data_IF_873888898222
#
_entry.id   IF_873888898222
#
_cell.length_a   1.000
_cell.length_b   1.000
_cell.length_c   1.000
_cell.angle_alpha   90.00
_cell.angle_beta   90.00
_cell.angle_gamma   90.00
#
_symmetry.space_group_name_H-M   'P 1'
#
loop_
_entity.id
_entity.type
_entity.pdbx_description
1 polymer ?
#
# COMPACT_ATOMS: atom_id res chain seq x y z
N UNK A 1 1.98 13.75 17.76
CA UNK A 1 2.48 13.23 18.53
C UNK A 1 2.34 11.62 17.75
N UNK A 2 3.34 10.78 17.11
CA UNK A 2 3.61 9.34 16.53
C UNK A 2 2.31 8.43 17.45
N UNK A 3 1.48 8.15 16.58
CA UNK A 3 0.76 6.84 16.99
C UNK A 3 1.43 5.73 17.49
N UNK A 4 2.35 5.20 17.02
CA UNK A 4 3.58 4.34 17.35
C UNK A 4 4.95 4.98 17.80
N UNK A 5 5.66 4.91 18.58
CA UNK A 5 7.10 5.22 18.69
C UNK A 5 7.89 4.21 19.32
N UNK A 6 9.06 3.99 18.93
CA UNK A 6 9.78 3.03 18.71
C UNK A 6 11.08 3.45 18.84
N UNK A 7 11.82 3.32 20.14
CA UNK A 7 13.00 3.55 20.34
C UNK A 7 13.99 2.75 20.40
N UNK A 8 15.22 2.09 19.79
CA UNK A 8 16.54 1.19 20.18
C UNK A 8 15.52 -0.16 20.49
N UNK A 9 15.15 -0.52 19.72
CA UNK A 9 14.39 -2.15 20.54
C UNK A 9 15.14 -2.75 19.82
N UNK A 10 15.40 -3.60 21.15
CA UNK A 10 15.94 -5.13 20.59
C UNK A 10 15.79 -6.33 20.94
N UNK A 11 15.38 -6.78 20.67
CA UNK A 11 14.92 -8.44 20.69
C UNK A 11 16.08 -9.37 20.34
N UNK A 12 16.29 -10.61 21.85
CA UNK A 12 16.91 -11.37 21.69
C UNK A 12 16.66 -12.61 22.08
N UNK A 13 17.02 -13.73 21.25
CA UNK A 13 16.29 -15.09 22.02
C UNK A 13 17.72 -15.79 22.09
N UNK A 14 17.67 -16.36 23.65
CA UNK A 14 18.43 -17.08 24.46
C UNK A 14 20.04 -16.35 24.49
N UNK A 15 21.08 -16.80 24.41
CA UNK A 15 22.16 -16.02 24.20
C UNK A 15 22.86 -15.21 23.16
N UNK A 16 22.58 -15.95 22.24
CA UNK A 16 23.23 -15.37 20.85
C UNK A 16 22.38 -14.84 20.01
N UNK A 17 21.10 -15.31 19.69
CA UNK A 17 20.07 -15.35 18.47
C UNK A 17 19.56 -13.89 18.66
N UNK A 18 20.07 -12.50 18.02
CA UNK A 18 19.35 -11.17 18.01
C UNK A 18 18.39 -11.29 16.82
N UNK A 19 16.88 -10.76 17.00
CA UNK A 19 16.01 -11.13 16.03
C UNK A 19 15.45 -9.70 15.46
N UNK A 20 16.19 -8.61 16.97
CA UNK A 20 16.03 -7.20 16.46
C UNK A 20 17.44 -6.53 17.28
N UNK A 21 17.62 -5.51 16.56
CA UNK A 21 18.76 -4.85 16.74
C UNK A 21 18.90 -3.40 16.71
N UNK A 22 18.27 -2.35 17.92
CA UNK A 22 18.41 -1.22 18.09
C UNK A 22 17.80 -0.50 17.35
N UNK A 23 16.53 -1.18 16.39
CA UNK A 23 15.54 -0.48 15.94
C UNK A 23 14.55 0.30 16.34
N UNK A 24 14.78 1.60 15.52
CA UNK A 24 13.99 3.07 15.73
C UNK A 24 13.25 3.05 14.35
N UNK A 25 11.60 3.53 14.85
CA UNK A 25 10.63 4.07 13.44
C UNK A 25 9.74 4.54 14.36
N UNK A 26 9.06 5.38 13.64
CA UNK A 26 7.59 6.10 14.40
C UNK A 26 6.26 5.85 13.08
N UNK A 27 5.12 5.64 13.59
CA UNK A 27 4.41 5.31 12.68
C UNK A 27 3.18 6.53 13.16
N UNK A 28 2.71 7.81 12.46
CA UNK A 28 1.86 8.35 12.52
C UNK A 28 0.04 7.68 12.51
N UNK A 29 -0.97 8.51 13.10
CA UNK A 29 -2.34 7.81 13.20
C UNK A 29 -2.25 7.62 11.82
N UNK A 30 -3.76 6.62 11.52
CA UNK A 30 -3.59 7.15 9.84
C UNK A 30 -2.89 6.02 8.87
N UNK A 31 -1.71 5.87 9.06
CA UNK A 31 -0.63 5.64 8.17
C UNK A 31 -0.52 4.65 7.92
N UNK A 32 -0.34 3.56 6.67
CA UNK A 32 -0.57 2.42 5.80
C UNK A 32 1.22 2.08 6.17
N UNK A 33 1.64 1.60 6.19
CA UNK A 33 3.33 1.06 6.35
C UNK A 33 3.32 0.00 6.30
N UNK A 34 4.45 -0.71 5.47
CA UNK A 34 4.59 -1.70 4.65
C UNK A 34 6.43 -2.41 5.65
N UNK A 35 6.48 -3.67 6.14
CA UNK A 35 7.54 -3.77 6.57
C UNK A 35 8.00 -5.48 5.52
N UNK A 36 9.44 -4.62 4.46
CA UNK A 36 9.89 -5.83 4.17
C UNK A 36 11.06 -6.49 4.31
N UNK A 37 11.94 -7.39 3.60
CA UNK A 37 13.22 -7.78 4.03
C UNK A 37 13.04 -9.40 3.52
N UNK A 38 13.89 -10.15 3.64
CA UNK A 38 14.25 -11.78 3.64
C UNK A 38 13.74 -12.81 4.75
N UNK A 39 13.52 -13.87 4.52
CA UNK A 39 13.04 -14.65 5.72
C UNK A 39 14.31 -14.88 6.46
N UNK A 40 13.26 -14.60 8.18
CA UNK A 40 14.38 -14.49 9.38
C UNK A 40 15.16 -12.77 9.58
N UNK A 41 14.54 -12.16 8.59
CA UNK A 41 15.09 -10.72 9.04
C UNK A 41 14.42 -9.90 10.47
N UNK A 42 13.34 -10.53 11.53
CA UNK A 42 13.20 -9.94 12.18
C UNK A 42 11.85 -9.41 12.09
N UNK A 43 10.85 -9.72 10.77
CA UNK A 43 9.58 -8.77 10.29
C UNK A 43 8.43 -9.16 11.71
N UNK A 44 8.44 -10.43 11.61
CA UNK A 44 7.33 -11.07 12.33
C UNK A 44 7.41 -10.73 14.10
N UNK A 45 8.97 -10.89 14.35
CA UNK A 45 9.66 -10.60 15.57
C UNK A 45 8.72 -8.77 15.93
N UNK A 46 9.22 -8.17 15.04
CA UNK A 46 8.67 -6.79 15.34
C UNK A 46 7.07 -6.62 15.64
N UNK A 47 6.43 -7.34 14.49
CA UNK A 47 4.93 -7.43 14.58
C UNK A 47 4.68 -7.81 15.84
N UNK A 48 4.98 -9.09 16.18
CA UNK A 48 4.63 -9.62 17.36
C UNK A 48 4.93 -8.72 18.50
N UNK A 49 6.04 -7.92 18.91
CA UNK A 49 6.43 -6.49 19.78
C UNK A 49 5.20 -5.57 19.87
N UNK A 50 5.13 -5.61 18.53
CA UNK A 50 3.86 -3.89 18.28
C UNK A 50 2.85 -4.18 18.71
N UNK A 51 2.04 -5.49 18.48
CA UNK A 51 1.05 -6.77 18.88
C UNK A 51 0.86 -6.91 20.75
N UNK A 52 1.69 -6.50 21.31
CA UNK A 52 1.76 -7.33 22.72
C UNK A 52 1.44 -8.77 22.69
N UNK A 53 2.50 -9.35 21.48
CA UNK A 53 2.30 -11.16 21.68
C UNK A 53 3.74 -11.60 22.72
N UNK A 54 4.55 -10.80 21.64
CA UNK A 54 6.14 -10.54 22.77
C UNK A 54 6.50 -9.33 23.27
N UNK A 55 7.48 -9.72 24.08
CA UNK A 55 8.22 -8.04 24.95
C UNK A 55 9.62 -7.76 24.45
N UNK A 56 10.40 -6.92 24.32
CA UNK A 56 11.35 -6.76 24.05
C UNK A 56 12.48 -6.95 25.06
N UNK A 57 13.51 -6.87 24.61
CA UNK A 57 14.58 -7.34 25.73
C UNK A 57 15.00 -6.39 25.85
N UNK A 58 15.39 -5.19 25.25
CA UNK A 58 15.92 -3.69 25.62
C UNK A 58 14.79 -2.58 24.47
N UNK A 59 15.05 -1.06 24.86
CA UNK A 59 14.41 -0.27 23.67
C UNK A 59 13.19 0.46 24.58
N UNK A 60 12.19 1.06 24.04
CA UNK A 60 10.84 1.53 24.17
C UNK A 60 10.22 1.53 23.08
N UNK A 61 8.71 0.76 23.52
CA UNK A 61 7.59 1.11 22.77
C UNK A 61 6.38 1.70 23.03
N UNK A 62 6.05 2.43 22.63
CA UNK A 62 4.43 3.47 22.84
C UNK A 62 3.98 3.01 22.19
N UNK A 63 2.96 2.96 22.23
CA UNK A 63 1.21 2.66 20.86
C UNK A 63 0.49 3.36 21.58
N UNK A 64 -0.46 4.27 21.02
CA UNK A 64 -1.35 5.35 21.38
C UNK A 64 -1.70 6.13 22.67
N UNK A 65 0.25 6.19 22.60
CA UNK A 65 0.47 7.10 23.84
C UNK A 65 0.99 6.09 25.39
N UNK A 66 0.75 5.09 24.95
CA UNK A 66 0.44 3.99 26.24
C UNK A 66 2.06 2.98 25.74
N UNK A 67 3.04 3.10 26.77
CA UNK A 67 4.02 2.37 26.70
C UNK A 67 4.12 0.83 27.05
N UNK A 68 4.43 0.36 26.34
CA UNK A 68 4.44 -1.48 26.25
C UNK A 68 5.66 -2.26 27.47
N UNK A 69 6.37 -1.06 27.29
CA UNK A 69 7.68 -1.87 28.64
C UNK A 69 6.91 -1.83 29.98
N UNK A 70 6.44 -3.08 30.64
CA UNK A 70 6.63 -3.13 31.75
C UNK A 70 4.98 -3.74 32.21
N UNK A 71 4.46 -4.09 30.57
CA UNK A 71 3.34 -4.69 31.10
C UNK A 71 3.34 -6.20 31.63
N UNK A 72 2.16 -6.48 32.46
CA UNK A 72 2.34 -7.65 32.94
C UNK A 72 1.27 -8.41 31.84
N UNK A 73 1.18 -10.28 31.48
CA UNK A 73 0.44 -10.21 30.65
C UNK A 73 -0.59 -10.30 30.59
N UNK A 74 -1.68 -10.23 31.64
CA UNK A 74 -2.85 -9.23 31.62
C UNK A 74 -3.11 -7.87 30.90
N UNK A 75 -2.65 -7.33 31.10
CA UNK A 75 -2.59 -6.03 30.27
C UNK A 75 -2.32 -6.13 29.04
N UNK A 76 -1.10 -6.69 28.65
CA UNK A 76 -0.66 -7.21 27.11
C UNK A 76 -2.25 -7.65 26.28
N UNK A 77 -2.68 -8.94 27.27
CA UNK A 77 -3.90 -9.43 26.40
C UNK A 77 -5.20 -8.30 26.58
N UNK A 78 -5.19 -7.77 27.35
CA UNK A 78 -6.02 -6.70 27.38
C UNK A 78 -5.90 -5.46 26.03
N UNK A 79 -4.84 -5.09 26.20
CA UNK A 79 -4.32 -3.97 25.43
C UNK A 79 -4.68 -4.57 24.22
N UNK A 80 -4.08 -5.89 23.62
CA UNK A 80 -4.15 -6.87 22.53
C UNK A 80 -5.73 -6.37 21.87
N UNK A 81 -6.41 -7.38 23.00
CA UNK A 81 -8.49 -7.45 22.56
C UNK A 81 -8.77 -6.00 22.48
N UNK A 82 -8.22 -4.71 23.08
CA UNK A 82 -9.20 -3.36 23.06
C UNK A 82 -8.76 -2.44 21.69
N UNK A 83 -7.37 -2.26 21.14
CA UNK A 83 -6.26 -1.62 20.15
C UNK A 83 -6.26 -2.29 19.20
N UNK A 84 -6.01 -3.48 18.95
CA UNK A 84 -4.71 -4.24 18.16
C UNK A 84 -5.72 -4.89 17.38
N UNK A 85 -6.26 -5.13 15.98
CA UNK A 85 -6.60 -6.60 15.03
C UNK A 85 -5.42 -7.21 14.36
N UNK A 86 -5.43 -8.14 14.59
CA UNK A 86 -4.33 -9.21 14.13
C UNK A 86 -5.13 -9.87 12.94
N UNK A 87 -4.06 -9.78 11.38
CA UNK A 87 -4.61 -10.83 10.68
C UNK A 87 -2.90 -11.39 10.21
N UNK A 88 -3.10 -12.83 10.72
CA UNK A 88 -2.14 -13.76 10.29
C UNK A 88 -2.00 -14.40 9.02
N UNK A 89 -0.82 -14.53 8.30
CA UNK A 89 -0.76 -15.90 7.27
C UNK A 89 -1.44 -16.93 7.04
N UNK A 90 -1.40 -17.19 8.52
CA UNK A 90 -2.64 -18.68 8.71
C UNK A 90 -3.56 -18.17 9.32
N UNK A 91 -4.85 -18.51 9.25
CA UNK A 91 -6.11 -18.30 9.73
C UNK A 91 -5.86 -18.62 11.04
N UNK A 92 -5.61 -19.21 11.69
CA UNK A 92 -5.54 -19.82 13.23
C UNK A 92 -7.18 -19.72 13.53
N UNK A 93 -7.73 -20.25 12.70
CA UNK A 93 -9.40 -20.23 12.84
C UNK A 93 -9.43 -21.96 13.78
N UNK A 94 -10.72 -21.78 14.70
CA UNK A 94 -10.72 -22.97 15.42
C UNK A 94 -11.79 -23.61 15.05
N UNK A 95 -10.97 -25.11 14.41
CA UNK A 95 -11.87 -25.63 13.44
C UNK A 95 -13.51 -26.13 13.79
N UNK A 96 -13.46 -26.35 15.01
CA UNK A 96 -15.08 -26.55 15.45
C UNK A 96 -16.08 -25.76 15.63
N UNK A 97 -15.57 -24.11 15.19
CA UNK A 97 -16.26 -23.19 15.40
C UNK A 97 -16.26 -23.06 14.22
N UNK A 98 -17.92 -22.12 14.02
CA UNK A 98 -18.27 -21.59 12.69
C UNK A 98 -17.52 -20.33 12.69
N UNK A 99 -17.94 -19.88 11.29
CA UNK A 99 -17.49 -18.65 11.14
C UNK A 99 -17.51 -17.59 11.96
N UNK A 100 -19.13 -17.30 12.22
CA UNK A 100 -19.32 -16.48 13.29
C UNK A 100 -18.99 -16.23 14.71
N UNK A 101 -19.19 -17.74 15.18
CA UNK A 101 -18.65 -18.19 16.50
C UNK A 101 -17.06 -17.39 16.63
N UNK A 102 -16.22 -18.24 15.26
CA UNK A 102 -14.83 -17.53 15.58
C UNK A 102 -14.69 -16.31 15.55
N UNK A 103 -15.73 -15.08 14.96
CA UNK A 103 -15.71 -13.67 15.05
C UNK A 103 -15.99 -13.05 15.78
N UNK A 104 -17.30 -13.94 16.96
CA UNK A 104 -17.70 -13.60 18.12
C UNK A 104 -16.83 -14.00 19.14
N UNK A 105 -15.84 -15.21 18.97
CA UNK A 105 -14.69 -15.49 20.13
C UNK A 105 -13.79 -14.34 20.65
N UNK A 106 -13.51 -13.30 19.47
CA UNK A 106 -12.45 -11.89 20.20
C UNK A 106 -13.11 -11.16 21.07
N UNK A 107 -14.57 -10.88 20.36
CA UNK A 107 -15.42 -10.11 21.35
C UNK A 107 -15.38 -11.02 22.95
N UNK A 108 -15.46 -12.44 22.87
CA UNK A 108 -15.56 -13.08 24.92
C UNK A 108 -14.44 -12.31 25.41
N UNK A 109 -13.09 -11.97 24.89
CA UNK A 109 -11.93 -11.49 25.62
C UNK A 109 -11.90 -9.95 25.66
N UNK A 110 -12.92 -9.46 24.82
CA UNK A 110 -13.28 -7.76 25.37
C UNK A 110 -14.31 -7.41 25.76
N UNK A 111 -15.29 -7.95 25.53
CA UNK A 111 -16.80 -7.23 25.97
C UNK A 111 -17.91 -8.45 25.71
N UNK A 112 -19.24 -8.16 25.88
CA UNK A 112 -20.19 -9.08 25.48
C UNK A 112 -20.31 -9.63 24.56
N UNK A 113 -20.01 -11.07 24.04
CA UNK A 113 -20.51 -11.66 22.53
C UNK A 113 -22.06 -10.99 22.04
N UNK A 114 -21.79 -10.17 20.97
CA UNK A 114 -22.60 -10.43 20.23
C UNK A 114 -22.82 -11.01 18.91
N UNK A 115 -23.87 -11.65 18.52
CA UNK A 115 -23.59 -12.47 16.91
C UNK A 115 -23.98 -11.87 16.04
N UNK A 116 -25.46 -10.37 15.87
CA UNK A 116 -25.63 -9.97 15.23
C UNK A 116 -24.25 -8.94 14.61
N UNK A 117 -23.82 -8.77 15.87
CA UNK A 117 -22.49 -8.06 15.64
C UNK A 117 -21.23 -8.38 14.40
N UNK A 118 -21.57 -10.05 15.11
CA UNK A 118 -20.45 -10.81 14.32
C UNK A 118 -20.84 -10.84 12.96
N UNK A 119 -21.99 -11.36 12.99
CA UNK A 119 -23.02 -11.75 11.27
C UNK A 119 -22.48 -10.58 10.50
N UNK A 120 -22.86 -9.16 10.89
CA UNK A 120 -22.54 -7.69 10.59
C UNK A 120 -21.38 -7.71 9.98
N UNK A 121 -19.99 -8.27 10.83
CA UNK A 121 -18.57 -7.84 10.39
C UNK A 121 -18.05 -9.13 9.20
N UNK A 122 -18.84 -10.05 9.05
CA UNK A 122 -18.82 -11.39 7.73
C UNK A 122 -19.95 -10.48 7.12
N UNK A 123 -20.70 -10.15 7.18
CA UNK A 123 -21.25 -9.55 5.89
C UNK A 123 -20.63 -8.45 4.85
N UNK A 124 -19.88 -7.66 6.09
CA UNK A 124 -18.91 -6.29 5.52
C UNK A 124 -17.47 -7.55 4.41
N UNK A 125 -16.90 -8.61 5.12
CA UNK A 125 -16.09 -8.71 4.63
C UNK A 125 -16.44 -10.41 2.93
N UNK A 126 -18.10 -9.97 2.79
CA UNK A 126 -18.52 -10.34 1.46
C UNK A 126 -19.06 -12.26 2.17
N UNK A 127 -18.99 -12.47 3.43
CA UNK A 127 -19.33 -14.00 4.25
C UNK A 127 -20.62 -13.67 4.35
N UNK A 128 -21.72 -13.30 4.34
CA UNK A 128 -23.19 -13.21 4.77
C UNK A 128 -23.95 -14.48 5.03
N UNK A 129 -23.65 -15.48 2.97
CA UNK A 129 -23.57 -16.52 3.31
C UNK A 129 -23.34 -17.87 3.45
N UNK A 130 -22.24 -17.53 4.63
CA UNK A 130 -21.18 -18.16 4.91
C UNK A 130 -21.15 -18.26 6.97
N UNK A 131 -21.68 -17.84 7.47
CA UNK A 131 -21.75 -16.94 9.09
C UNK A 131 -22.17 -18.51 9.67
N UNK A 132 -22.61 -19.67 9.03
CA UNK A 132 -22.96 -20.99 10.06
C UNK A 132 -21.75 -21.82 9.27
N UNK A 133 -20.99 -21.27 8.24
CA UNK A 133 -19.95 -22.62 8.00
C UNK A 133 -18.54 -22.75 8.77
N UNK A 134 -18.21 -23.97 8.86
CA UNK A 134 -16.88 -24.41 9.66
C UNK A 134 -15.95 -24.24 9.13
N UNK A 135 -14.63 -23.53 9.26
CA UNK A 135 -13.11 -23.85 8.59
C UNK A 135 -13.09 -24.12 7.57
N UNK A 136 -13.02 -26.19 7.27
CA UNK A 136 -13.37 -26.76 6.77
C UNK A 136 -14.07 -26.54 5.60
N UNK A 137 -15.13 -25.70 5.35
CA UNK A 137 -16.20 -25.72 4.30
C UNK A 137 -15.59 -24.69 3.59
N UNK A 138 -14.72 -23.76 4.02
CA UNK A 138 -14.80 -22.33 3.62
C UNK A 138 -13.57 -22.64 2.67
N UNK A 139 -13.46 -21.91 1.68
CA UNK A 139 -11.92 -21.45 1.05
C UNK A 139 -10.93 -20.76 1.41
N UNK A 140 -9.84 -21.00 1.41
CA UNK A 140 -8.33 -20.06 1.95
C UNK A 140 -8.84 -18.83 1.96
N UNK A 141 -9.32 -18.14 0.87
CA UNK A 141 -9.20 -16.74 1.25
C UNK A 141 -10.98 -16.63 1.79
N UNK A 142 -11.88 -16.98 1.84
CA UNK A 142 -12.69 -17.07 2.93
C UNK A 142 -12.46 -17.36 4.18
N UNK A 143 -11.58 -18.21 4.62
CA UNK A 143 -10.92 -18.24 5.59
C UNK A 143 -10.32 -17.14 6.37
N UNK A 144 -9.73 -16.15 5.57
CA UNK A 144 -8.62 -15.56 5.58
C UNK A 144 -9.48 -13.94 5.68
N UNK A 145 -10.42 -13.91 4.85
CA UNK A 145 -11.74 -12.94 5.41
C UNK A 145 -12.41 -13.03 6.59
N UNK A 146 -12.97 -14.58 7.27
CA UNK A 146 -13.10 -14.68 8.61
C UNK A 146 -12.04 -13.87 9.52
N UNK A 147 -10.88 -14.04 9.20
CA UNK A 147 -9.72 -13.31 10.10
C UNK A 147 -9.80 -11.92 10.04
N UNK A 148 -10.01 -11.00 8.82
CA UNK A 148 -10.29 -10.02 9.26
C UNK A 148 -11.31 -9.21 9.74
N UNK A 149 -12.50 -10.36 9.45
CA UNK A 149 -14.03 -9.91 10.38
C UNK A 149 -13.52 -10.05 11.86
N UNK A 150 -13.11 -11.05 11.89
CA UNK A 150 -12.70 -11.31 13.45
C UNK A 150 -11.16 -10.16 13.93
N UNK A 151 -10.08 -9.39 13.22
CA UNK A 151 -9.78 -8.97 13.55
C UNK A 151 -10.34 -7.01 14.01
N UNK A 152 -11.86 -7.11 13.37
CA UNK A 152 -12.16 -6.11 13.18
C UNK A 152 -13.12 -5.61 14.22
N UNK A 153 -13.97 -6.82 14.99
CA UNK A 153 -14.84 -6.56 15.27
C UNK A 153 -15.05 -6.13 16.75
N UNK A 154 -14.22 -5.67 17.18
CA UNK A 154 -13.59 -5.09 18.43
C UNK A 154 -13.08 -3.55 18.29
N UNK A 155 -13.41 -2.73 16.55
CA UNK A 155 -13.35 -1.56 16.51
C UNK A 155 -11.39 -1.61 16.79
N UNK A 156 -10.27 -1.89 16.03
CA UNK A 156 -9.27 -1.91 16.61
C UNK A 156 -8.79 0.24 15.76
N UNK A 157 -7.77 0.72 16.88
CA UNK A 157 -7.12 1.68 15.88
C UNK A 157 -6.00 1.12 14.91
N UNK A 158 -5.29 0.12 15.42
CA UNK A 158 -4.04 -0.68 14.67
C UNK A 158 -4.02 -1.92 13.90
N UNK A 159 -4.03 -1.75 13.22
CA UNK A 159 -4.44 -4.00 12.07
C UNK A 159 -3.00 -3.93 11.79
N UNK A 160 -2.45 -5.40 12.44
CA UNK A 160 -1.12 -5.59 12.13
C UNK A 160 -1.08 -6.84 11.34
N UNK A 161 -0.94 -6.92 9.63
CA UNK A 161 -1.01 -7.96 9.52
C UNK A 161 0.29 -8.31 9.04
N UNK A 162 0.74 -10.07 9.09
CA UNK A 162 1.83 -10.94 8.62
C UNK A 162 1.64 -11.56 7.67
N UNK A 163 2.23 -10.84 6.37
CA UNK A 163 1.83 -12.34 5.19
C UNK A 163 0.93 -12.55 4.73
N UNK A 164 -0.40 -11.52 4.95
CA UNK A 164 -2.21 -11.33 5.09
C UNK A 164 -2.66 -12.07 3.76
N UNK A 165 -1.64 -12.65 2.62
CA UNK A 165 -1.75 -12.97 1.15
C UNK A 165 -1.54 -14.14 0.67
N UNK A 166 0.00 -14.35 1.85
CA UNK A 166 1.08 -15.30 0.92
C UNK A 166 0.51 -17.12 1.04
N UNK A 167 -0.78 -16.97 1.05
CA UNK A 167 -0.98 -18.29 0.94
C UNK A 167 -2.66 -18.25 -0.36
N UNK A 168 -3.01 -17.47 -1.02
CA UNK A 168 -3.66 -17.24 -1.53
C UNK A 168 -3.89 -16.95 -3.04
N UNK A 169 -4.44 -17.22 -3.74
CA UNK A 169 -4.38 -16.64 -5.58
C UNK A 169 -4.91 -15.55 -5.54
N UNK A 170 -4.38 -15.03 -6.80
CA UNK A 170 -4.43 -13.86 -7.36
C UNK A 170 -5.85 -13.06 -7.20
N UNK A 171 -7.16 -14.20 -7.22
CA UNK A 171 -8.29 -13.35 -6.86
C UNK A 171 -8.39 -13.14 -5.86
N UNK A 172 -8.38 -14.08 -4.58
CA UNK A 172 -8.40 -13.68 -3.07
C UNK A 172 -7.52 -12.48 -2.37
N UNK A 173 -6.08 -12.78 -3.05
CA UNK A 173 -4.91 -11.82 -2.88
C UNK A 173 -5.88 -10.26 -3.01
N UNK A 174 -6.09 -9.84 -3.95
CA UNK A 174 -6.92 -8.54 -4.56
C UNK A 174 -7.85 -8.37 -3.60
N UNK A 175 -8.98 -9.61 -3.16
CA UNK A 175 -10.19 -8.98 -2.84
C UNK A 175 -9.58 -8.75 -0.97
N UNK A 176 -8.40 -9.18 -0.92
CA UNK A 176 -8.32 -9.45 0.77
C UNK A 176 -7.35 -7.69 1.22
N UNK A 177 -6.51 -7.52 -0.08
CA UNK A 177 -5.98 -6.31 -0.60
C UNK A 177 -6.82 -5.04 -0.23
N UNK A 178 -7.84 -5.62 -1.21
CA UNK A 178 -9.00 -4.24 -1.16
C UNK A 178 -9.47 -4.23 0.26
N UNK A 179 -9.75 -4.85 0.50
CA UNK A 179 -10.59 -4.75 2.41
C UNK A 179 -9.80 -4.12 3.08
N UNK A 180 -8.25 -4.58 2.63
CA UNK A 180 -6.79 -3.41 3.78
C UNK A 180 -6.61 -1.86 3.59
N UNK A 181 -7.11 -2.01 2.07
CA UNK A 181 -7.41 -0.53 1.52
C UNK A 181 -8.18 0.83 2.34
N UNK A 182 -9.51 -0.12 2.07
CA UNK A 182 -11.09 0.11 2.87
C UNK A 182 -10.82 0.77 4.16
N UNK A 183 -10.05 -0.28 4.78
CA UNK A 183 -9.36 -0.18 6.31
C UNK A 183 -8.71 1.20 6.51
N UNK A 184 -7.64 0.85 5.61
CA UNK A 184 -6.79 2.36 5.60
C UNK A 184 -7.34 4.01 5.70
N UNK A 185 -8.03 3.84 4.46
CA UNK A 185 -9.28 4.69 4.22
C UNK A 185 -10.39 5.42 5.03
N UNK A 186 -10.67 4.21 6.21
CA UNK A 186 -11.41 4.60 6.84
C UNK A 186 -10.43 5.14 8.26
N UNK A 187 -9.83 5.15 8.44
CA UNK A 187 -8.26 5.94 9.06
C UNK A 187 -7.73 4.72 10.00
N UNK A 188 -8.26 3.54 9.81
CA UNK A 188 -6.89 2.52 10.72
C UNK A 188 -5.73 2.86 10.04
N UNK A 189 -4.42 2.71 11.20
CA UNK A 189 -3.45 2.83 11.19
C UNK A 189 -3.32 0.85 10.45
N UNK A 190 -2.49 0.57 9.72
CA UNK A 190 -2.18 -0.45 8.91
C UNK A 190 -0.61 -0.81 8.82
N UNK A 191 -0.37 -1.25 9.52
CA UNK A 191 1.50 -2.20 9.57
C UNK A 191 0.93 -3.44 8.84
N UNK A 192 1.66 -3.84 7.67
CA UNK A 192 1.55 -5.07 7.02
C UNK A 192 3.15 -5.69 6.48
N UNK A 193 3.63 -6.80 7.29
CA UNK A 193 4.79 -7.25 6.66
C UNK A 193 4.62 -8.50 5.38
N UNK A 194 5.27 -8.01 4.88
CA UNK A 194 5.05 -8.99 3.23
C UNK A 194 6.84 -9.00 2.55
N UNK A 195 6.99 -10.08 2.15
CA UNK A 195 8.21 -9.76 0.53
C UNK A 195 7.55 -9.80 0.00
N UNK A 196 6.39 -9.68 -0.39
CA UNK A 196 5.76 -9.02 -1.94
C UNK A 196 6.18 -7.72 -2.20
N UNK A 197 6.43 -7.42 -3.35
CA UNK A 197 6.63 -5.99 -3.66
C UNK A 197 5.66 -5.34 -4.02
N UNK A 198 5.45 -5.80 -4.74
CA UNK A 198 3.34 -4.98 -5.65
C UNK A 198 2.87 -4.65 -3.83
N UNK A 199 2.11 -5.44 -2.84
CA UNK A 199 2.55 -5.54 -1.83
C UNK A 199 2.74 -4.15 -0.95
N UNK A 200 4.09 -4.81 -0.76
CA UNK A 200 4.81 -3.33 -0.53
C UNK A 200 4.98 -2.18 -0.62
N UNK A 201 4.21 -1.84 -2.17
CA UNK A 201 4.08 -0.62 -2.95
C UNK A 201 2.87 0.16 -2.12
N UNK A 202 1.43 -0.90 -1.53
CA UNK A 202 0.19 -0.06 -1.37
C UNK A 202 0.73 0.82 -0.43
N UNK A 203 1.32 0.43 0.58
CA UNK A 203 2.21 1.22 1.58
C UNK A 203 2.42 2.63 2.03
N UNK A 204 2.09 3.79 2.17
CA UNK A 204 2.47 5.20 2.15
C UNK A 204 4.04 4.97 2.20
N UNK A 205 4.49 4.39 3.56
CA UNK A 205 5.96 3.76 3.93
C UNK A 205 6.03 2.93 3.55
N UNK A 206 7.57 2.74 3.01
CA UNK A 206 8.16 1.56 3.27
C UNK A 206 9.28 1.16 4.42
N UNK A 207 9.58 -0.05 5.06
CA UNK A 207 10.81 0.04 5.71
C UNK A 207 11.41 -1.29 5.45
N UNK A 208 12.70 -1.26 5.45
CA UNK A 208 13.45 -2.71 5.34
C UNK A 208 14.12 -3.72 6.06
N UNK A 209 14.01 -4.29 6.27
CA UNK A 209 14.67 -4.67 7.84
C UNK A 209 15.42 -6.15 7.36
N UNK A 210 16.84 -5.68 7.50
CA UNK A 210 18.02 -7.06 7.45
C UNK A 210 18.48 -7.12 8.71
N UNK A 211 18.86 -8.52 8.84
CA UNK A 211 19.58 -8.99 9.72
C UNK A 211 19.22 -8.34 11.29
N UNK A 212 17.96 -8.14 11.35
CA UNK A 212 17.57 -7.33 12.73
C UNK A 212 17.58 -6.24 12.45
N UNK A 213 18.06 -4.89 11.56
CA UNK A 213 18.57 -3.83 11.79
C UNK A 213 17.42 -2.99 10.85
N UNK A 214 16.69 -1.95 10.81
CA UNK A 214 16.33 -1.12 10.00
C UNK A 214 16.52 -0.20 9.26
N UNK A 215 16.30 0.05 7.70
CA UNK A 215 16.34 1.14 7.24
C UNK A 215 15.23 1.41 6.47
N UNK A 216 15.54 2.52 6.55
CA UNK A 216 14.21 3.43 5.33
C UNK A 216 14.25 3.57 3.97
N UNK A 217 13.80 2.47 3.88
CA UNK A 217 13.98 2.88 1.99
C UNK A 217 13.09 3.83 1.20
N UNK A 218 11.74 4.15 1.49
CA UNK A 218 11.42 4.95 0.38
C UNK A 218 9.36 5.72 1.07
N UNK A 219 9.65 7.09 0.76
CA UNK A 219 8.39 7.45 0.71
C UNK A 219 7.92 7.00 -0.58
N UNK A 220 6.96 6.06 -0.80
CA UNK A 220 6.41 6.17 -2.34
C UNK A 220 5.48 7.13 -2.51
N UNK A 221 5.62 7.82 -3.66
CA UNK A 221 4.32 8.60 -4.13
C UNK A 221 3.09 7.58 -4.16
N UNK A 222 2.04 8.05 -3.42
CA UNK A 222 0.37 7.51 -3.07
C UNK A 222 0.09 6.63 -4.56
N UNK A 223 -0.07 5.61 -4.60
CA UNK A 223 -0.31 4.72 -5.79
C UNK A 223 -1.48 6.04 -6.33
N UNK A 224 -2.40 6.76 -5.43
CA UNK A 224 -3.31 7.56 -6.15
C UNK A 224 -3.04 8.83 -6.87
N UNK A 225 -1.79 9.13 -6.36
CA UNK A 225 -0.68 10.37 -7.29
C UNK A 225 -0.36 9.49 -8.68
N UNK A 226 0.23 8.20 -8.65
CA UNK A 226 0.84 7.73 -9.82
C UNK A 226 -0.31 7.27 -10.82
N UNK A 227 -1.41 6.70 -10.07
CA UNK A 227 -3.10 6.81 -10.92
C UNK A 227 -3.09 7.92 -11.41
N UNK A 228 -3.28 8.79 -11.19
CA UNK A 228 -3.34 9.98 -11.02
C UNK A 228 -2.72 10.36 -12.22
N UNK A 229 -1.62 10.28 -12.26
CA UNK A 229 -0.71 10.59 -13.21
C UNK A 229 -0.56 9.66 -14.91
N UNK A 230 -1.32 8.55 -14.76
CA UNK A 230 -1.23 7.68 -15.84
C UNK A 230 -2.53 7.96 -16.32
N UNK A 231 -3.30 8.20 -15.51
CA UNK A 231 -4.74 8.59 -16.31
C UNK A 231 -4.83 10.38 -17.07
N UNK A 232 -3.62 10.76 -16.01
CA UNK A 232 -3.93 12.15 -17.25
C UNK A 232 -2.50 11.92 -18.40
N UNK A 233 -2.21 11.36 -18.38
CA UNK A 233 -1.01 10.81 -19.62
C UNK A 233 -2.46 10.15 -20.49
N UNK A 234 -2.73 9.27 -20.34
CA UNK A 234 -3.88 8.34 -20.79
C UNK A 234 -5.11 9.47 -21.63
N UNK A 235 -5.53 10.45 -21.04
CA UNK A 235 -6.29 11.74 -21.46
C UNK A 235 -5.12 12.62 -22.40
N UNK A 236 -4.07 12.81 -22.27
CA UNK A 236 -3.51 13.11 -23.04
C UNK A 236 -2.96 12.68 -24.58
N UNK A 237 -2.77 11.44 -24.52
CA UNK A 237 -2.69 10.94 -25.26
C UNK A 237 -3.86 10.64 -26.65
N UNK A 238 -5.32 10.44 -25.88
CA UNK A 238 -6.08 10.27 -26.55
C UNK A 238 -6.71 11.42 -27.25
N UNK A 239 -6.25 12.61 -26.60
CA UNK A 239 -6.59 13.83 -27.06
C UNK A 239 -5.60 14.27 -28.53
N UNK A 240 -4.57 13.65 -27.99
CA UNK A 240 -3.09 13.30 -29.56
C UNK A 240 -4.18 13.06 -30.61
N UNK A 241 -4.16 11.63 -30.28
CA UNK A 241 -4.74 10.68 -31.53
C UNK A 241 -5.66 11.01 -32.03
N UNK A 242 -7.18 11.63 -31.26
CA UNK A 242 -8.24 12.26 -32.20
C UNK A 242 -8.41 13.59 -32.79
N UNK A 243 -6.99 14.45 -32.25
CA UNK A 243 -7.54 16.36 -32.58
C UNK A 243 -8.79 16.30 -32.00
N UNK A 244 -8.85 15.78 -30.97
CA UNK A 244 -9.91 16.45 -30.31
C UNK A 244 -9.33 17.09 -28.64
N UNK A 245 -9.80 18.27 -28.30
CA UNK A 245 -9.49 19.27 -26.94
C UNK A 245 -10.51 18.27 -25.82
N UNK A 246 -11.72 17.15 -26.18
CA UNK A 246 -11.95 16.42 -25.40
C UNK A 246 -12.52 15.16 -25.50
N UNK A 247 -12.44 14.27 -24.66
CA UNK A 247 -12.39 12.99 -25.15
C UNK A 247 -13.70 11.99 -24.36
N UNK A 248 -14.51 11.07 -24.67
CA UNK A 248 -15.75 10.49 -24.37
C UNK A 248 -14.83 9.99 -23.51
N UNK A 249 -15.62 10.02 -22.35
CA UNK A 249 -14.71 9.33 -20.99
C UNK A 249 -15.24 7.72 -21.30
N UNK A 250 -15.86 6.68 -22.14
CA UNK A 250 -16.62 5.29 -22.44
C UNK A 250 -15.14 5.20 -23.32
N UNK A 251 -14.26 6.10 -23.86
CA UNK A 251 -13.44 5.61 -24.70
C UNK A 251 -12.24 5.36 -24.39
N UNK A 252 -12.10 5.60 -22.81
CA UNK A 252 -11.21 5.73 -22.08
C UNK A 252 -11.45 4.32 -21.26
N UNK A 253 -10.49 3.10 -21.65
CA UNK A 253 -10.44 1.97 -20.72
C UNK A 253 -10.38 1.85 -18.95
N UNK A 254 -9.55 3.19 -18.66
CA UNK A 254 -9.18 3.28 -17.62
C UNK A 254 -10.59 3.99 -16.46
N UNK A 255 -10.99 4.84 -17.57
CA UNK A 255 -12.02 5.64 -16.73
C UNK A 255 -13.26 4.50 -15.96
N UNK A 256 -13.94 3.18 -16.57
CA UNK A 256 -14.29 1.81 -16.12
C UNK A 256 -14.32 1.62 -14.71
N UNK A 257 -12.72 1.34 -14.49
CA UNK A 257 -12.13 1.00 -13.57
C UNK A 257 -11.74 1.95 -12.28
N UNK A 258 -11.78 3.01 -12.62
CA UNK A 258 -11.04 4.71 -11.71
C UNK A 258 -12.18 5.75 -11.79
N UNK A 259 -13.60 5.10 -11.62
CA UNK A 259 -14.53 6.47 -11.69
C UNK A 259 -14.60 7.92 -10.26
N UNK A 260 -13.63 7.11 -9.45
CA UNK A 260 -13.68 7.45 -7.95
C UNK A 260 -12.62 8.40 -8.43
N UNK A 261 -11.11 8.39 -8.61
CA UNK A 261 -10.04 8.55 -9.02
C UNK A 261 -10.17 9.81 -10.15
N UNK A 262 -11.40 9.56 -11.17
CA UNK A 262 -11.26 11.04 -11.97
C UNK A 262 -12.26 11.84 -11.12
N UNK A 263 -13.38 11.77 -10.39
CA UNK A 263 -13.96 12.43 -9.82
C UNK A 263 -13.16 13.76 -8.77
N UNK A 264 -11.77 12.51 -7.87
CA UNK A 264 -11.03 13.46 -7.64
C UNK A 264 -10.43 14.23 -8.19
N UNK A 265 -10.12 13.78 -9.33
CA UNK A 265 -8.94 14.77 -10.52
C UNK A 265 -9.72 16.18 -10.77
N UNK A 266 -11.31 15.72 -10.79
CA UNK A 266 -12.07 17.07 -11.12
C UNK A 266 -12.27 18.03 -9.83
N UNK A 267 -11.88 17.21 -8.55
CA UNK A 267 -11.86 18.20 -7.24
C UNK A 267 -10.60 19.19 -7.03
N UNK A 268 -9.54 18.20 -7.73
CA UNK A 268 -7.83 18.85 -8.06
C UNK A 268 -7.93 19.45 -9.08
N UNK A 269 -9.14 20.32 -9.65
CA UNK A 269 -9.04 21.03 -10.88
C UNK A 269 -7.87 20.84 -11.72
N UNK A 270 -7.77 19.17 -11.90
CA UNK A 270 -6.67 18.38 -12.93
C UNK A 270 -7.49 18.36 -14.25
N UNK A 271 -8.64 18.22 -14.24
CA UNK A 271 -9.84 18.14 -15.22
C UNK A 271 -11.25 18.54 -15.40
N UNK A 272 -11.82 18.78 -16.23
CA UNK A 272 -13.00 19.46 -16.74
C UNK A 272 -13.85 17.88 -17.31
N UNK A 273 -14.78 18.06 -15.99
CA UNK A 273 -15.54 16.60 -17.08
C UNK A 273 -16.56 17.57 -16.62
N UNK A 274 -17.46 17.08 -18.52
CA UNK A 274 -18.80 17.77 -18.69
C UNK A 274 -19.53 17.13 -19.90
N UNK A 275 -21.10 16.39 -19.05
CA UNK A 275 -21.79 15.84 -20.58
C UNK A 275 -21.07 14.26 -20.86
N UNK A 276 -20.59 13.86 -20.00
CA UNK A 276 -19.62 12.63 -20.28
C UNK A 276 -18.24 12.55 -20.91
N UNK A 277 -17.69 13.88 -21.24
CA UNK A 277 -16.71 14.02 -21.91
C UNK A 277 -15.65 14.45 -20.82
N UNK A 278 -14.61 14.04 -20.96
CA UNK A 278 -13.06 14.67 -19.97
C UNK A 278 -12.40 15.40 -21.05
N UNK A 279 -11.87 16.91 -20.40
CA UNK A 279 -11.31 17.69 -20.81
C UNK A 279 -9.63 17.99 -19.72
N UNK A 280 -8.62 17.81 -20.03
CA UNK A 280 -7.71 19.07 -19.22
C UNK A 280 -7.31 19.82 -19.00
N UNK A 281 -7.90 20.19 -17.67
CA UNK A 281 -7.10 21.76 -17.49
C UNK A 281 -6.15 22.03 -17.63
N UNK A 282 -5.65 23.53 -18.14
CA UNK A 282 -3.99 23.67 -17.99
C UNK A 282 -3.27 23.35 -17.08
N UNK A 283 -3.32 23.57 -16.02
CA UNK A 283 -2.90 22.37 -14.61
C UNK A 283 -2.80 20.87 -14.84
N UNK A 284 -3.48 20.05 -15.17
CA UNK A 284 -3.70 18.77 -15.55
C UNK A 284 -3.10 18.62 -16.93
N UNK A 285 -2.89 19.37 -18.15
CA UNK A 285 -2.28 19.32 -19.35
C UNK A 285 -0.50 19.40 -19.13
N UNK A 286 -0.59 20.40 -17.86
CA UNK A 286 1.01 20.62 -17.45
C UNK A 286 1.75 19.54 -16.93
N UNK A 287 1.10 18.47 -15.78
CA UNK A 287 1.31 17.89 -15.30
C UNK A 287 1.59 16.59 -15.83
N UNK A 288 0.36 16.45 -16.95
CA UNK A 288 0.51 15.25 -17.86
C UNK A 288 1.81 15.44 -18.63
N UNK A 289 2.15 16.75 -19.92
CA UNK A 289 3.47 16.64 -20.14
C UNK A 289 4.73 16.38 -19.39
N UNK A 290 4.63 16.65 -18.25
CA UNK A 290 5.76 16.34 -17.06
C UNK A 290 6.02 14.99 -16.99
N UNK A 291 5.04 14.29 -16.94
CA UNK A 291 5.28 12.90 -16.83
C UNK A 291 5.32 12.11 -17.89
N UNK A 292 4.85 12.44 -19.43
CA UNK A 292 5.59 12.12 -20.65
C UNK A 292 6.81 12.56 -21.11
N UNK A 293 7.11 13.79 -20.45
CA UNK A 293 8.70 14.09 -20.60
C UNK A 293 9.32 13.34 -19.87
N UNK A 294 9.12 13.17 -18.84
CA UNK A 294 9.86 11.88 -17.80
C UNK A 294 9.84 10.32 -18.27
N UNK A 295 8.96 10.09 -18.36
CA UNK A 295 9.07 9.02 -19.49
C UNK A 295 9.99 8.74 -20.99
N UNK A 296 9.06 9.60 -21.48
CA UNK A 296 10.22 9.48 -23.15
C UNK A 296 11.81 10.43 -22.81
N UNK A 297 12.11 10.37 -22.11
CA UNK A 297 13.84 11.13 -21.61
C UNK A 297 14.28 9.12 -20.69
N UNK A 298 13.43 8.93 -19.87
CA UNK A 298 13.62 7.45 -19.52
C UNK A 298 14.24 6.45 -20.69
N UNK A 299 12.73 6.22 -21.42
CA UNK A 299 13.63 5.13 -22.72
C UNK A 299 14.61 5.84 -23.58
N UNK A 300 14.79 6.92 -23.77
CA UNK A 300 16.17 7.67 -24.47
C UNK A 300 17.29 7.34 -23.74
N UNK A 301 16.97 7.60 -22.37
CA UNK A 301 18.40 6.65 -21.43
C UNK A 301 18.69 5.61 -21.78
N UNK A 302 17.57 4.64 -21.96
CA UNK A 302 17.58 3.11 -21.31
C UNK A 302 18.29 2.83 -22.91
N UNK A 303 17.94 3.48 -23.93
CA UNK A 303 18.44 3.22 -25.60
C UNK A 303 19.40 3.46 -25.87
N UNK A 304 19.97 5.17 -25.51
CA UNK A 304 21.37 5.23 -26.06
C UNK A 304 22.45 5.33 -25.43
N UNK A 305 22.38 4.87 -23.55
CA UNK A 305 23.22 4.36 -22.69
C UNK A 305 23.31 3.64 -22.07
N UNK A 306 22.43 2.92 -22.41
CA UNK A 306 22.63 1.13 -21.79
C UNK A 306 22.21 0.07 -22.76
N UNK A 307 21.65 0.86 -24.10
CA UNK A 307 22.15 -0.14 -25.45
C UNK A 307 20.63 -1.14 -25.08
N UNK A 308 19.26 -0.84 -24.22
CA UNK A 308 18.00 -2.09 -23.99
C UNK A 308 17.72 -1.53 -25.45
N UNK A 309 16.86 -3.05 -25.49
CA UNK A 309 16.30 -3.57 -26.39
C UNK A 309 14.05 -2.74 -26.84
N UNK A 310 13.80 -2.52 -27.62
CA UNK A 310 13.00 -1.45 -27.65
C UNK A 310 11.85 -1.74 -27.67
N UNK A 311 11.57 -3.62 -26.97
CA UNK A 311 10.61 -4.08 -26.36
C UNK A 311 10.67 -4.05 -24.42
N UNK A 312 11.60 -3.64 -24.20
CA UNK A 312 11.88 -3.54 -23.09
C UNK A 312 11.78 -1.96 -22.30
N UNK A 313 11.89 -0.84 -23.39
CA UNK A 313 11.89 0.55 -23.40
C UNK A 313 10.92 0.94 -22.60
N UNK A 314 9.57 0.50 -22.68
CA UNK A 314 8.29 1.77 -22.06
C UNK A 314 8.21 0.60 -20.66
N UNK A 315 8.36 -0.44 -20.79
CA UNK A 315 8.02 -1.12 -19.20
C UNK A 315 9.13 -0.91 -18.43
N UNK A 316 9.83 -0.64 -18.91
CA UNK A 316 11.38 0.06 -17.49
C UNK A 316 11.09 2.08 -17.62
N UNK A 317 10.95 1.95 -18.33
CA UNK A 317 9.89 4.04 -18.49
C UNK A 317 9.14 3.97 -17.42
N UNK A 318 7.93 3.43 -17.92
CA UNK A 318 7.08 3.54 -17.11
C UNK A 318 7.17 3.47 -15.25
N UNK A 319 8.09 2.62 -14.76
CA UNK A 319 8.73 1.86 -13.62
C UNK A 319 9.09 3.32 -13.00
N UNK A 320 9.83 4.06 -13.17
CA UNK A 320 11.03 5.22 -13.14
C UNK A 320 10.19 6.16 -13.22
N UNK A 321 8.97 6.63 -14.29
CA UNK A 321 8.64 8.02 -14.56
C UNK A 321 8.46 8.75 -13.26
N UNK A 322 7.51 8.28 -12.44
CA UNK A 322 7.27 8.46 -11.25
C UNK A 322 7.63 8.59 -10.35
N UNK A 323 9.31 8.57 -10.06
CA UNK A 323 10.02 8.34 -9.50
C UNK A 323 11.29 9.64 -9.48
N UNK A 324 11.32 9.89 -10.72
CA UNK A 324 11.98 10.92 -11.35
C UNK A 324 11.78 12.72 -11.11
N UNK A 325 12.31 12.84 -10.02
CA UNK A 325 12.53 14.38 -8.92
C UNK A 325 12.66 15.28 -10.52
N UNK A 326 12.18 16.49 -10.46
CA UNK A 326 12.49 17.59 -11.45
C UNK A 326 14.28 17.22 -11.57
N UNK A 327 15.22 18.22 -10.73
CA UNK A 327 16.11 18.02 -10.85
C UNK A 327 16.85 17.38 -11.42
N UNK A 328 17.01 15.60 -11.80
CA UNK A 328 16.89 14.64 -12.11
C UNK A 328 16.69 14.28 -13.31
N UNK A 329 15.28 14.84 -13.69
CA UNK A 329 14.99 15.09 -15.14
C UNK A 329 15.81 16.09 -15.94
N UNK A 330 15.98 17.49 -15.77
CA UNK A 330 16.89 18.20 -16.03
C UNK A 330 18.45 17.50 -16.11
N UNK A 331 18.78 16.91 -15.61
CA UNK A 331 20.29 16.43 -15.49
C UNK A 331 20.21 15.03 -16.39
N UNK A 332 19.40 15.00 -16.30
CA UNK A 332 19.48 13.32 -17.40
C UNK A 332 18.57 14.15 -19.19
N UNK A 333 17.94 15.40 -19.34
CA UNK A 333 17.91 16.10 -20.52
C UNK A 333 19.24 16.51 -21.15
N UNK A 334 19.65 17.07 -19.87
CA UNK A 334 21.30 17.98 -20.35
C UNK A 334 22.43 16.59 -20.28
N UNK A 335 22.64 15.66 -20.19
CA UNK A 335 23.26 14.48 -20.12
C UNK A 335 22.93 14.17 -21.45
N UNK A 336 21.76 13.55 -22.34
CA UNK A 336 21.48 13.67 -23.47
C UNK A 336 21.30 13.97 -24.81
N UNK A 337 21.85 15.90 -24.14
CA UNK A 337 22.00 17.20 -24.79
C UNK A 337 20.84 17.38 -25.78
N UNK A 338 19.78 17.11 -24.84
CA UNK A 338 18.09 18.05 -25.38
C UNK A 338 17.75 17.51 -26.34
N UNK A 339 17.01 15.77 -26.54
CA UNK A 339 16.81 15.47 -27.44
C UNK A 339 15.33 15.59 -27.90
N UNK A 340 15.36 15.89 -29.07
CA UNK A 340 13.81 16.38 -29.33
C UNK A 340 12.49 14.89 -29.36
N UNK A 341 12.85 13.98 -29.34
CA UNK A 341 12.42 12.91 -29.80
C UNK A 341 13.13 11.51 -29.11
N UNK A 342 11.66 10.24 -28.69
CA UNK A 342 11.93 9.45 -27.91
C UNK A 342 12.61 8.25 -29.00
N UNK A 343 13.06 6.83 -28.77
CA UNK A 343 13.99 5.95 -29.74
C UNK A 343 12.49 5.82 -30.70
N UNK A 344 11.46 6.18 -30.15
CA UNK A 344 9.74 5.21 -31.13
C UNK A 344 9.34 6.94 -31.92
N UNK A 345 9.81 8.01 -31.98
CA UNK A 345 10.08 9.17 -32.74
C UNK A 345 9.18 10.14 -32.14
N UNK A 346 8.61 9.92 -31.00
CA UNK A 346 7.64 10.89 -30.76
C UNK A 346 8.21 11.86 -29.88
N UNK A 347 7.43 13.17 -29.63
CA UNK A 347 8.42 14.51 -29.43
C UNK A 347 8.55 14.77 -28.10
N UNK A 348 9.13 14.49 -27.33
CA UNK A 348 9.84 15.11 -25.62
C UNK A 348 9.52 16.57 -25.46
N UNK A 349 8.25 16.78 -24.26
CA UNK A 349 8.04 18.16 -24.43
C UNK A 349 9.15 18.77 -23.55
N UNK A 350 9.53 19.98 -24.13
CA UNK A 350 10.34 20.62 -23.53
C UNK A 350 10.08 21.14 -22.35
N UNK A 351 11.53 21.06 -21.12
CA UNK A 351 11.66 22.18 -20.17
C UNK A 351 12.70 22.87 -19.83
N UNK A 352 12.73 23.39 -18.57
CA UNK A 352 13.39 24.96 -18.79
C UNK A 352 15.30 24.76 -18.85
N UNK A 353 15.23 23.22 -18.78
CA UNK A 353 16.65 23.38 -19.40
C UNK A 353 17.15 23.01 -20.78
N UNK A 354 15.97 23.15 -21.80
CA UNK A 354 15.72 23.10 -22.96
C UNK A 354 16.16 24.30 -23.73
N UNK A 355 17.26 24.63 -24.97
CA UNK A 355 17.49 25.26 -25.35
C UNK A 355 15.91 25.99 -26.05
N UNK A 356 15.74 27.30 -26.34
CA UNK A 356 14.66 27.89 -26.96
C UNK A 356 14.19 27.20 -28.40
N UNK A 357 12.98 26.49 -28.99
CA UNK A 357 12.99 25.82 -30.20
C UNK A 357 12.53 26.69 -31.12
N UNK A 358 13.64 26.55 -32.14
CA UNK A 358 13.32 27.46 -33.33
C UNK A 358 12.30 27.20 -34.15
#
# INVERSE_FOLDING_TARGET
MAFIDVEGLTKRYGESVYALREVSLSVERGEWRSVMGPSGSGKSTLLNILGCLDAPTTGRVIVEGESLAGFSAAERARFRAEKIGFVFQQSHLVPYLTAVENVMLAQYFHSMSDEEEAANALRRVGLGDRLHHLPSQLSGGEQQRVCIARALINQPNLILADEPTGNLDEVNEAIVMGLMTDLHREGHTVIIVTHDPEIGRMAERRIELHHGRLSEVSVFPHQEEELIDNLLKAVLHSQEDTGRESVPAETLPEFIQNRATFLLMSQEELIYFDDGKIKLTPHGEQRALEIIRRHRLAERLFFDTFGLEEALLDVNACKIEHTLGPEVTIKICTFLGHPLTCPHGSPIPAGDCCPPRR
#
